data_IF_428713886520
#
_entry.id   IF_428713886520
#
_cell.length_a   1.000
_cell.length_b   1.000
_cell.length_c   1.000
_cell.angle_alpha   90.00
_cell.angle_beta   90.00
_cell.angle_gamma   90.00
#
_symmetry.space_group_name_H-M   'P 1'
#
loop_
_entity.id
_entity.type
_entity.pdbx_description
1 polymer ?
#
# COMPACT_ATOMS: atom_id res chain seq x y z
N UNK A 1 -25.05 3.34 4.36
CA UNK A 1 -24.00 3.56 4.07
C UNK A 1 -23.12 4.35 4.67
N UNK A 2 -21.84 3.15 5.05
CA UNK A 2 -20.73 4.19 5.94
C UNK A 2 -19.71 4.67 5.04
N UNK A 3 -19.51 5.90 5.01
CA UNK A 3 -18.56 6.88 4.48
C UNK A 3 -17.55 6.09 4.24
N UNK A 4 -16.43 6.26 3.00
CA UNK A 4 -15.53 6.04 2.50
C UNK A 4 -14.60 6.91 3.47
N UNK A 5 -13.46 6.13 4.22
CA UNK A 5 -12.68 7.20 4.82
C UNK A 5 -11.64 7.33 3.62
N UNK A 6 -11.01 8.68 3.85
CA UNK A 6 -9.99 9.29 2.76
C UNK A 6 -8.98 8.58 2.98
N UNK A 7 -8.13 8.65 1.93
CA UNK A 7 -6.67 8.09 1.89
C UNK A 7 -6.01 9.36 1.72
N UNK A 8 -4.89 9.86 2.55
CA UNK A 8 -4.41 10.63 2.77
C UNK A 8 -2.81 10.52 2.91
N UNK A 9 -2.15 10.38 2.02
CA UNK A 9 -0.68 9.58 2.06
C UNK A 9 0.45 10.68 2.20
N UNK A 10 1.41 9.87 3.04
CA UNK A 10 2.56 11.19 3.45
C UNK A 10 3.41 11.62 2.52
N UNK A 11 3.87 12.29 2.23
CA UNK A 11 5.01 12.82 1.15
C UNK A 11 6.17 11.74 1.00
N UNK A 12 6.58 10.88 2.14
CA UNK A 12 7.27 9.88 2.22
C UNK A 12 7.05 8.63 1.22
N UNK A 13 5.32 7.98 1.47
CA UNK A 13 5.00 7.25 0.85
C UNK A 13 4.63 7.35 -0.55
N UNK A 14 4.59 8.97 -0.87
CA UNK A 14 4.56 9.07 -2.04
C UNK A 14 5.84 8.50 -2.74
N UNK A 15 6.84 9.12 -2.28
CA UNK A 15 8.27 9.12 -3.01
C UNK A 15 8.53 7.44 -3.15
N UNK A 16 7.71 6.64 -1.72
CA UNK A 16 8.46 5.61 -1.95
C UNK A 16 7.39 4.41 -3.22
N UNK A 17 6.36 5.33 -3.60
CA UNK A 17 5.23 4.65 -4.69
C UNK A 17 6.12 5.13 -5.67
N UNK A 18 6.56 6.11 -5.96
CA UNK A 18 7.36 6.48 -7.64
C UNK A 18 8.61 5.86 -7.37
N UNK A 19 9.46 5.54 -6.45
CA UNK A 19 11.04 4.78 -6.69
C UNK A 19 10.38 3.45 -6.96
N UNK A 20 9.11 3.24 -6.21
CA UNK A 20 8.88 1.59 -6.60
C UNK A 20 8.43 1.21 -8.26
N UNK A 21 7.73 1.83 -8.62
CA UNK A 21 7.25 2.32 -10.07
C UNK A 21 8.36 2.34 -11.11
N UNK A 22 9.54 3.34 -10.78
CA UNK A 22 10.57 3.53 -11.15
C UNK A 22 11.36 2.06 -11.16
N UNK A 23 11.44 1.05 -10.29
CA UNK A 23 12.49 0.21 -10.32
C UNK A 23 11.50 -0.81 -10.90
N UNK A 24 10.21 -1.07 -10.54
CA UNK A 24 9.45 -2.12 -11.64
C UNK A 24 9.63 -1.46 -13.21
N UNK A 25 9.38 -0.43 -13.83
CA UNK A 25 9.47 -0.05 -14.90
C UNK A 25 10.92 -0.17 -15.81
N UNK A 26 11.86 -0.10 -14.62
CA UNK A 26 13.43 -0.55 -14.94
C UNK A 26 14.06 -2.01 -15.11
N UNK A 27 13.33 -2.77 -13.90
CA UNK A 27 13.88 -3.90 -13.66
C UNK A 27 12.93 -5.23 -14.29
N UNK A 28 11.74 -5.16 -14.66
CA UNK A 28 10.49 -5.77 -15.04
C UNK A 28 10.08 -5.26 -16.30
N UNK A 29 9.75 -4.40 -16.62
CA UNK A 29 9.27 -3.35 -17.71
C UNK A 29 7.94 -2.81 -17.11
N UNK A 30 7.77 -1.91 -18.17
CA UNK A 30 6.30 -0.79 -18.01
C UNK A 30 4.94 -1.41 -17.35
N UNK A 31 4.83 -2.90 -17.87
CA UNK A 31 3.50 -3.90 -17.42
C UNK A 31 3.73 -4.26 -16.03
N UNK A 32 4.78 -4.49 -15.51
CA UNK A 32 4.76 -5.06 -14.03
C UNK A 32 4.74 -3.84 -12.97
N UNK A 33 5.17 -2.34 -13.68
CA UNK A 33 4.57 -1.30 -13.02
C UNK A 33 3.55 -0.69 -13.20
N UNK A 34 2.97 -0.68 -13.88
CA UNK A 34 1.73 -0.81 -14.21
C UNK A 34 0.39 -1.35 -13.29
N UNK A 35 0.69 -2.87 -13.68
CA UNK A 35 -0.35 -3.94 -12.58
C UNK A 35 0.57 -4.00 -11.10
N UNK A 36 1.26 -3.07 -10.65
CA UNK A 36 1.93 -2.76 -9.17
C UNK A 36 0.76 -1.75 -8.59
N UNK A 37 0.74 -0.39 -9.59
CA UNK A 37 -0.19 0.49 -9.21
C UNK A 37 -1.71 -0.15 -9.28
N UNK A 38 -2.03 -1.10 -9.95
CA UNK A 38 -3.70 -1.64 -10.27
C UNK A 38 -3.86 -1.99 -9.13
N UNK A 39 -2.92 -3.03 -8.35
CA UNK A 39 -2.98 -3.83 -7.27
C UNK A 39 -2.81 -2.55 -5.96
N UNK A 40 -1.94 -1.56 -5.96
CA UNK A 40 -1.95 -0.42 -5.18
C UNK A 40 -3.25 0.40 -4.88
N UNK A 41 -4.07 0.51 -6.02
CA UNK A 41 -5.38 1.58 -6.03
C UNK A 41 -6.25 0.16 -5.50
N UNK A 42 -6.20 -1.16 -5.56
CA UNK A 42 -7.19 -2.38 -4.90
C UNK A 42 -6.75 -1.91 -3.26
N UNK A 43 -5.39 -2.10 -3.21
CA UNK A 43 -5.31 -2.20 -1.63
C UNK A 43 -5.63 -0.92 -1.21
N UNK A 44 -5.77 0.25 -1.07
CA UNK A 44 -6.43 1.70 -1.27
C UNK A 44 -7.40 1.89 -1.07
N UNK A 45 -8.27 0.86 -1.86
CA UNK A 45 -10.04 1.05 -1.92
C UNK A 45 -10.70 0.28 -0.02
N UNK A 46 -9.42 -1.29 -0.55
CA UNK A 46 -10.07 -2.29 0.38
C UNK A 46 -9.94 -1.56 2.11
N UNK A 47 -8.26 -0.65 2.35
CA UNK A 47 -7.94 0.38 3.17
C UNK A 47 -8.95 1.00 3.55
N UNK A 48 -9.90 2.38 2.48
CA UNK A 48 -10.58 3.24 2.62
C UNK A 48 -12.15 2.73 3.34
N UNK A 49 -12.57 1.37 2.72
CA UNK A 49 -13.82 0.97 3.43
C UNK A 49 -13.94 -0.07 4.08
N UNK A 50 -12.54 -0.53 4.65
CA UNK A 50 -12.50 -1.51 5.97
C UNK A 50 -11.27 -1.04 6.72
N UNK A 51 -11.28 0.38 7.16
CA UNK A 51 -9.57 0.95 8.01
C UNK A 51 -9.25 -0.59 8.92
N UNK A 52 -10.34 -1.06 9.88
CA UNK A 52 -9.65 -2.13 10.82
C UNK A 52 -9.41 -3.20 9.91
N UNK A 53 -9.25 -3.73 8.89
CA UNK A 53 -9.06 -4.86 8.54
C UNK A 53 -7.10 -5.12 8.09
N UNK A 54 -6.51 -4.47 8.20
CA UNK A 54 -4.88 -4.39 8.37
C UNK A 54 -4.39 -4.94 9.57
N UNK A 55 -3.20 -5.75 9.03
CA UNK A 55 -3.03 -6.67 10.68
C UNK A 55 -2.20 -5.94 11.27
N UNK A 56 -1.89 -5.94 12.54
CA UNK A 56 -1.33 -4.85 13.85
C UNK A 56 -0.22 -5.96 13.63
N UNK A 57 0.17 -7.04 12.72
CA UNK A 57 1.81 -7.65 13.34
C UNK A 57 2.47 -6.43 13.68
N UNK A 58 3.02 -5.42 13.00
CA UNK A 58 3.90 -4.89 12.81
C UNK A 58 3.94 -3.65 14.18
N UNK A 59 2.37 -3.47 14.11
CA UNK A 59 2.67 -2.92 15.34
C UNK A 59 3.12 -3.13 17.01
N UNK A 60 2.51 -4.45 16.90
CA UNK A 60 2.90 -5.14 18.06
C UNK A 60 5.15 -4.86 18.18
N UNK A 61 5.39 -5.70 16.76
CA UNK A 61 7.00 -5.44 16.65
C UNK A 61 7.57 -4.12 16.95
N UNK A 62 7.03 -3.00 16.45
CA UNK A 62 7.75 -2.26 16.73
C UNK A 62 7.22 -1.56 17.96
N UNK A 63 6.42 -1.52 18.59
CA UNK A 63 5.76 -0.73 19.81
C UNK A 63 4.90 0.78 19.51
N UNK A 64 4.61 0.22 17.96
CA UNK A 64 3.57 1.29 17.74
C UNK A 64 2.26 0.81 17.62
N UNK A 65 1.40 1.37 18.81
CA UNK A 65 -0.31 0.93 18.85
C UNK A 65 -0.80 1.73 17.76
N UNK A 66 -1.88 0.92 17.18
CA UNK A 66 -2.80 1.19 16.26
C UNK A 66 -1.80 0.85 15.10
N UNK A 67 -0.87 1.32 14.06
CA UNK A 67 -0.55 0.39 13.53
C UNK A 67 -1.12 -0.80 12.62
N UNK A 68 -1.72 -0.23 11.14
CA UNK A 68 -2.15 -1.72 10.28
C UNK A 68 -1.47 -1.75 9.26
N UNK A 69 -0.74 -2.77 8.69
CA UNK A 69 -0.20 -3.04 7.84
C UNK A 69 -1.04 -4.02 6.59
N UNK A 70 -1.07 -3.91 5.05
CA UNK A 70 -1.41 -4.73 4.10
C UNK A 70 -0.38 -5.27 3.44
N UNK A 71 -0.15 -6.39 3.24
CA UNK A 71 0.56 -6.55 2.29
C UNK A 71 -0.23 -6.90 0.76
N UNK A 72 1.14 -6.35 -0.69
CA UNK A 72 0.54 -7.03 -2.04
C UNK A 72 1.28 -8.08 -1.76
N UNK A 73 0.24 -8.98 -2.74
CA UNK A 73 0.78 -10.59 -2.50
C UNK A 73 1.81 -10.40 -3.56
N UNK A 74 2.30 -10.25 -4.64
CA UNK A 74 2.55 -10.16 -5.60
C UNK A 74 3.88 -9.38 -6.09
N UNK A 75 4.01 -8.69 -5.06
CA UNK A 75 5.46 -7.70 -5.28
C UNK A 75 6.44 -8.00 -3.77
N UNK A 76 7.80 -8.56 -4.16
CA UNK A 76 8.62 -9.15 -3.24
C UNK A 76 8.95 -8.28 -1.73
N UNK A 77 9.50 -6.75 -2.67
CA UNK A 77 10.20 -5.72 -1.91
C UNK A 77 8.98 -4.68 -1.15
#
# INVERSE_FOLDING_TARGET
>A
MVAVKAIIPRALALRDIEDTVDYYAREAGSHVALAYVEDLQTAYKVIANHPASGSLRYSYAIGLPGLRSVQLKRYPY
#
